data_IF_466918211465
#
_entry.id   IF_466918211465
#
_cell.length_a   1.000
_cell.length_b   1.000
_cell.length_c   1.000
_cell.angle_alpha   90.00
_cell.angle_beta   90.00
_cell.angle_gamma   90.00
#
_symmetry.space_group_name_H-M   'P 1'
#
loop_
_entity.id
_entity.type
_entity.pdbx_description
1 polymer ?
#
# COMPACT_ATOMS: atom_id res chain seq x y z
N UNK A 1 -3.07 18.00 -10.38
CA UNK A 1 -2.62 16.66 -10.89
C UNK A 1 -2.50 16.37 -12.55
N UNK A 2 -3.38 16.69 -13.40
CA UNK A 2 -3.41 16.59 -14.67
C UNK A 2 -1.88 17.41 -15.09
N UNK A 3 -1.74 18.31 -14.56
CA UNK A 3 0.03 18.83 -15.27
C UNK A 3 1.09 18.18 -14.86
N UNK A 4 0.92 17.53 -13.51
CA UNK A 4 2.19 16.89 -13.01
C UNK A 4 2.37 15.16 -13.66
N UNK A 5 1.25 14.54 -13.94
CA UNK A 5 1.34 13.04 -14.89
C UNK A 5 1.72 13.89 -16.09
N UNK A 6 1.30 15.24 -17.01
CA UNK A 6 2.36 15.44 -18.21
C UNK A 6 3.80 15.97 -18.21
N UNK A 7 3.43 16.25 -16.94
CA UNK A 7 5.24 16.57 -16.62
C UNK A 7 6.35 15.31 -16.74
N UNK A 8 5.78 14.38 -15.93
CA UNK A 8 6.35 12.72 -15.86
C UNK A 8 6.29 12.00 -17.39
N UNK A 9 4.81 12.08 -18.17
CA UNK A 9 5.23 11.92 -19.73
C UNK A 9 6.27 12.28 -20.48
N UNK A 10 5.87 13.95 -20.22
CA UNK A 10 7.11 14.93 -21.05
C UNK A 10 8.76 14.56 -20.35
N UNK A 11 9.07 13.92 -19.49
CA UNK A 11 10.38 13.51 -18.92
C UNK A 11 10.36 12.11 -19.42
N UNK A 12 9.82 11.38 -19.92
CA UNK A 12 10.17 10.17 -20.64
C UNK A 12 10.33 10.28 -21.84
N UNK A 13 9.51 11.21 -22.50
CA UNK A 13 9.61 11.85 -23.89
C UNK A 13 11.11 12.48 -24.46
N UNK A 14 11.20 12.85 -23.32
CA UNK A 14 12.60 14.03 -23.83
C UNK A 14 13.66 12.89 -23.34
N UNK A 15 13.80 12.09 -22.68
CA UNK A 15 15.18 11.38 -22.63
C UNK A 15 14.88 10.45 -23.69
N UNK A 16 14.23 10.38 -24.83
CA UNK A 16 14.36 9.49 -26.31
C UNK A 16 14.65 10.27 -27.04
N UNK A 17 14.42 11.96 -26.93
CA UNK A 17 14.87 12.61 -27.71
C UNK A 17 16.40 13.38 -28.02
N UNK A 18 16.58 13.11 -26.78
CA UNK A 18 18.10 13.50 -26.55
C UNK A 18 19.09 12.44 -27.29
N UNK A 19 18.85 11.66 -27.68
CA UNK A 19 20.20 10.67 -28.48
C UNK A 19 19.63 10.76 -30.26
N UNK A 20 19.38 11.99 -31.02
CA UNK A 20 19.99 12.33 -32.46
C UNK A 20 20.74 13.62 -32.13
N UNK A 21 21.82 13.24 -32.00
CA UNK A 21 22.70 14.12 -32.49
C UNK A 21 23.56 13.80 -33.68
N UNK A 22 23.22 14.88 -34.68
CA UNK A 22 24.23 15.06 -36.11
C UNK A 22 23.79 14.45 -37.26
N UNK A 23 23.92 15.13 -38.50
CA UNK A 23 23.82 14.27 -39.80
C UNK A 23 25.20 14.31 -39.81
N UNK A 24 25.95 12.81 -39.76
CA UNK A 24 27.03 12.27 -40.69
C UNK A 24 26.30 11.49 -41.69
N UNK A 25 26.44 11.89 -43.24
CA UNK A 25 26.37 11.07 -44.27
C UNK A 25 27.29 9.61 -44.43
N UNK A 26 26.62 8.77 -44.24
CA UNK A 26 27.52 7.30 -44.04
C UNK A 26 26.79 7.12 -45.29
N UNK A 27 27.20 6.47 -46.64
CA UNK A 27 26.58 5.31 -47.33
C UNK A 27 25.89 4.67 -46.76
N UNK A 28 24.84 4.11 -47.64
CA UNK A 28 23.95 2.73 -46.50
C UNK A 28 24.92 1.66 -46.81
N UNK A 29 25.53 1.21 -46.05
CA UNK A 29 26.39 -0.23 -45.75
C UNK A 29 25.15 -1.17 -45.33
N UNK A 30 24.33 -1.85 -46.48
CA UNK A 30 23.52 -2.61 -46.16
C UNK A 30 23.93 -3.61 -45.06
N UNK A 31 23.50 -3.20 -43.66
CA UNK A 31 23.53 -4.23 -42.55
C UNK A 31 22.58 -5.41 -42.59
N UNK A 32 22.92 -6.04 -43.25
CA UNK A 32 21.92 -7.32 -42.80
C UNK A 32 21.04 -7.28 -41.76
N UNK A 33 19.48 -7.44 -41.66
CA UNK A 33 18.90 -7.03 -40.34
C UNK A 33 19.92 -8.21 -39.45
N UNK A 34 19.42 -7.94 -38.26
CA UNK A 34 20.43 -8.58 -36.96
C UNK A 34 19.81 -10.12 -37.30
N UNK A 35 20.24 -11.47 -37.45
CA UNK A 35 20.28 -12.47 -37.12
C UNK A 35 20.02 -12.42 -35.76
N UNK A 36 18.41 -12.19 -35.49
CA UNK A 36 18.06 -12.98 -33.85
C UNK A 36 18.19 -14.00 -33.80
N UNK A 37 18.97 -14.88 -33.04
CA UNK A 37 19.15 -16.30 -33.12
C UNK A 37 17.89 -16.42 -31.91
N UNK A 38 16.79 -17.05 -32.47
CA UNK A 38 16.00 -17.23 -31.19
C UNK A 38 16.76 -17.95 -30.09
N UNK A 39 16.77 -17.82 -29.11
CA UNK A 39 17.14 -19.01 -28.24
C UNK A 39 16.58 -19.64 -27.49
N UNK A 40 16.34 -20.72 -27.81
CA UNK A 40 15.56 -21.65 -27.67
C UNK A 40 15.26 -22.39 -26.27
N UNK A 41 16.45 -21.96 -25.62
CA UNK A 41 16.37 -22.42 -24.06
C UNK A 41 15.64 -21.74 -22.85
N UNK A 42 15.06 -22.57 -22.18
CA UNK A 42 14.61 -21.94 -20.79
C UNK A 42 15.56 -21.71 -20.15
N UNK A 43 15.44 -19.98 -19.82
CA UNK A 43 15.60 -19.02 -18.42
C UNK A 43 14.92 -18.95 -18.13
N UNK A 44 15.35 -19.24 -16.55
CA UNK A 44 14.68 -18.83 -15.52
C UNK A 44 16.08 -17.98 -14.39
N UNK A 45 14.79 -17.38 -13.55
CA UNK A 45 15.94 -16.74 -13.04
C UNK A 45 14.73 -15.84 -11.25
N UNK A 46 15.31 -15.82 -10.27
CA UNK A 46 14.54 -16.23 -8.81
C UNK A 46 15.29 -15.15 -8.25
N UNK A 47 14.70 -13.88 -7.90
CA UNK A 47 15.44 -12.95 -6.98
C UNK A 47 14.40 -12.28 -5.53
N UNK A 48 15.59 -11.90 -4.91
CA UNK A 48 14.79 -11.83 -3.48
C UNK A 48 14.35 -10.00 -2.90
N UNK A 49 13.78 -9.69 -3.98
CA UNK A 49 14.31 -8.12 -3.95
C UNK A 49 13.61 -7.57 -2.26
N UNK A 50 14.70 -6.78 -1.65
CA UNK A 50 14.32 -6.15 -0.70
C UNK A 50 14.20 -4.72 -0.68
N UNK A 51 12.98 -4.33 -0.33
CA UNK A 51 12.97 -2.84 -0.51
C UNK A 51 12.53 -1.80 0.52
N UNK A 52 13.76 -0.50 0.60
CA UNK A 52 13.30 0.26 1.65
C UNK A 52 12.29 1.40 1.71
N UNK A 53 11.16 1.18 1.57
CA UNK A 53 9.97 1.82 0.91
C UNK A 53 9.99 2.96 1.84
N UNK A 54 9.43 3.79 1.23
CA UNK A 54 8.64 5.01 1.93
C UNK A 54 6.97 5.20 1.78
N UNK A 55 6.29 5.79 2.64
CA UNK A 55 4.79 5.23 1.82
C UNK A 55 4.36 6.71 2.61
N UNK A 56 4.16 7.59 1.46
CA UNK A 56 3.29 8.74 1.80
C UNK A 56 1.85 9.30 1.07
N UNK A 57 1.12 9.35 1.41
CA UNK A 57 -0.86 10.32 0.75
C UNK A 57 -1.92 9.72 1.31
N UNK A 58 -2.18 9.50 0.83
CA UNK A 58 -3.84 10.07 1.57
C UNK A 58 -4.48 8.35 1.65
N UNK A 59 -4.86 8.47 3.19
CA UNK A 59 -5.73 6.49 3.70
C UNK A 59 -6.86 6.98 4.31
N UNK A 60 -8.30 6.70 3.47
CA UNK A 60 -9.95 7.14 4.15
C UNK A 60 -10.32 5.70 4.44
N UNK A 61 -11.38 6.14 5.17
CA UNK A 61 -12.65 5.15 5.73
C UNK A 61 -14.11 5.99 6.01
N UNK A 62 -15.00 5.83 5.28
CA UNK A 62 -16.09 6.47 5.43
C UNK A 62 -15.89 8.12 5.54
N UNK A 63 -15.09 8.76 5.10
CA UNK A 63 -15.20 10.09 5.41
C UNK A 63 -14.46 10.47 6.08
N UNK A 64 -13.26 9.43 7.18
CA UNK A 64 -12.68 9.82 7.85
C UNK A 64 -10.78 9.18 6.93
N UNK A 65 -10.27 10.67 6.84
CA UNK A 65 -8.96 10.38 6.37
C UNK A 65 -7.50 10.79 6.95
N UNK A 66 -6.64 10.21 6.47
CA UNK A 66 -5.08 10.14 7.44
C UNK A 66 -4.32 10.06 6.46
N UNK A 67 -3.28 11.33 6.47
CA UNK A 67 -1.93 11.35 5.25
C UNK A 67 -0.91 11.08 6.48
N UNK A 68 -0.74 9.71 5.73
CA UNK A 68 0.97 8.98 6.34
C UNK A 68 2.08 9.50 5.55
N UNK A 69 2.69 9.66 6.40
CA UNK A 69 4.69 9.79 6.04
C UNK A 69 5.32 8.86 6.73
N UNK A 70 5.25 7.87 6.22
CA UNK A 70 6.00 6.60 7.14
C UNK A 70 7.00 6.88 6.36
N UNK A 71 8.39 7.03 6.99
CA UNK A 71 9.93 6.63 6.64
C UNK A 71 10.25 4.98 6.86
N UNK A 72 11.17 4.54 5.88
CA UNK A 72 11.80 3.47 6.04
C UNK A 72 12.10 2.77 7.56
N UNK A 73 12.47 3.37 7.99
CA UNK A 73 12.97 3.82 9.29
C UNK A 73 11.98 3.19 10.58
N UNK A 74 10.83 3.92 10.17
CA UNK A 74 9.08 3.83 11.26
C UNK A 74 8.97 1.96 10.93
N UNK A 75 8.73 1.77 9.22
CA UNK A 75 8.25 0.69 9.13
C UNK A 75 9.35 -0.70 9.36
N UNK A 76 9.93 -0.36 9.72
CA UNK A 76 11.59 -1.72 10.06
C UNK A 76 11.05 -1.81 11.62
N UNK A 77 10.80 -0.48 12.29
CA UNK A 77 10.57 -1.00 13.83
C UNK A 77 9.48 -1.36 14.52
N UNK A 78 8.01 -1.08 13.76
CA UNK A 78 7.15 -2.09 13.59
C UNK A 78 6.55 -3.00 12.60
N UNK A 79 7.98 -3.33 12.17
CA UNK A 79 7.27 -4.61 11.19
C UNK A 79 7.45 -6.30 12.45
N UNK A 80 6.09 -6.53 12.14
CA UNK A 80 6.21 -8.25 12.29
C UNK A 80 6.85 -8.77 11.01
N UNK A 81 6.92 -8.73 9.99
CA UNK A 81 7.37 -9.14 8.99
C UNK A 81 7.28 -8.71 8.10
N UNK A 82 8.25 -9.08 7.10
CA UNK A 82 8.51 -8.13 5.53
C UNK A 82 9.27 -9.41 4.98
N UNK A 83 9.02 -9.87 3.74
CA UNK A 83 9.34 -10.76 3.10
C UNK A 83 8.78 -10.33 1.34
N UNK A 84 9.87 -10.62 0.20
CA UNK A 84 9.39 -10.75 -1.08
C UNK A 84 10.32 -11.62 -1.90
N UNK A 85 9.81 -11.84 -2.86
CA UNK A 85 10.24 -13.03 -3.94
C UNK A 85 9.83 -12.55 -5.32
N UNK A 86 10.99 -12.51 -6.37
CA UNK A 86 10.29 -12.53 -7.80
C UNK A 86 10.91 -13.77 -8.75
N UNK A 87 10.11 -14.25 -9.87
CA UNK A 87 10.38 -15.49 -10.04
C UNK A 87 9.89 -14.61 -12.00
N UNK A 88 10.80 -15.24 -12.83
CA UNK A 88 11.09 -15.08 -14.43
C UNK A 88 11.63 -16.44 -14.83
N UNK A 89 10.34 -17.20 -15.55
CA UNK A 89 10.60 -17.56 -17.00
C UNK A 89 10.72 -17.42 -18.35
N UNK A 90 11.49 -17.51 -19.23
CA UNK A 90 11.44 -17.25 -20.22
C UNK A 90 11.77 -18.30 -21.38
N UNK A 91 11.53 -18.42 -22.52
CA UNK A 91 11.58 -18.87 -23.81
C UNK A 91 11.77 -18.51 -24.93
N UNK A 92 13.02 -17.98 -25.83
CA UNK A 92 12.71 -17.38 -26.58
C UNK A 92 12.69 -15.98 -26.59
N UNK A 93 11.51 -15.33 -26.94
CA UNK A 93 11.04 -14.04 -27.02
C UNK A 93 9.79 -14.09 -25.69
N UNK A 94 9.19 -14.71 -25.71
CA UNK A 94 8.35 -15.19 -24.10
C UNK A 94 8.79 -15.36 -23.18
N UNK A 95 7.88 -14.90 -22.03
CA UNK A 95 7.96 -15.20 -20.72
C UNK A 95 7.01 -14.66 -19.81
N UNK A 96 6.82 -14.79 -18.90
CA UNK A 96 5.81 -14.85 -17.73
C UNK A 96 6.88 -14.33 -16.19
N UNK A 97 6.89 -13.31 -15.44
CA UNK A 97 7.42 -13.08 -14.56
C UNK A 97 6.31 -12.75 -13.59
N UNK A 98 6.69 -12.92 -12.53
CA UNK A 98 6.08 -12.79 -11.22
C UNK A 98 7.09 -12.13 -10.13
N UNK A 99 6.41 -11.33 -9.25
CA UNK A 99 6.78 -10.45 -7.92
C UNK A 99 5.89 -11.06 -6.53
N UNK A 100 6.02 -10.91 -5.62
CA UNK A 100 5.48 -10.90 -4.56
C UNK A 100 5.89 -10.36 -3.33
N UNK A 101 5.21 -9.55 -2.75
CA UNK A 101 5.62 -8.69 -1.42
C UNK A 101 4.68 -9.33 -0.47
N UNK A 102 5.04 -9.50 0.94
CA UNK A 102 4.44 -9.55 2.02
C UNK A 102 4.78 -8.64 3.47
N UNK A 103 3.99 -7.71 3.80
CA UNK A 103 4.38 -6.88 5.17
C UNK A 103 3.24 -6.83 5.79
N UNK A 104 4.03 -7.19 6.98
CA UNK A 104 2.87 -7.16 8.44
C UNK A 104 3.85 -5.82 9.43
N UNK A 105 3.11 -5.02 9.14
CA UNK A 105 3.37 -3.93 10.30
C UNK A 105 2.70 -3.98 11.86
N UNK A 106 2.95 -3.40 12.52
CA UNK A 106 2.08 -3.45 13.70
C UNK A 106 2.72 -2.22 14.66
N UNK A 107 1.63 -1.64 15.45
CA UNK A 107 1.92 -0.38 16.08
C UNK A 107 1.00 -0.54 17.20
N UNK A 108 1.79 0.45 18.17
CA UNK A 108 1.02 0.54 19.91
C UNK A 108 0.83 1.87 20.01
N UNK A 109 -0.61 2.72 20.01
CA UNK A 109 -0.61 3.71 20.58
C UNK A 109 -1.24 3.53 21.95
N UNK A 110 -1.01 4.64 22.83
CA UNK A 110 -0.94 4.68 24.20
C UNK A 110 -2.10 5.95 24.48
N UNK A 111 -3.46 5.49 24.53
CA UNK A 111 -4.55 6.39 25.35
C UNK A 111 -4.53 7.48 26.30
N UNK A 112 -5.20 8.45 26.61
CA UNK A 112 -5.24 9.10 27.63
C UNK A 112 -6.92 8.71 28.26
N UNK A 113 -7.75 8.91 27.31
CA UNK A 113 -8.91 8.71 27.26
C UNK A 113 -10.19 7.52 27.97
N UNK A 114 -11.28 7.15 27.17
CA UNK A 114 -11.32 5.07 27.59
C UNK A 114 -10.85 4.43 27.26
N UNK A 115 -9.97 4.70 25.96
CA UNK A 115 -8.91 3.99 25.38
C UNK A 115 -7.38 3.74 26.06
N UNK A 116 -7.19 2.58 26.55
CA UNK A 116 -5.59 3.01 27.14
C UNK A 116 -4.68 2.09 26.15
N UNK A 117 -4.88 1.45 25.71
CA UNK A 117 -3.79 1.32 24.51
C UNK A 117 -4.97 0.66 22.80
N UNK A 118 -4.23 1.55 21.84
CA UNK A 118 -5.01 0.81 20.46
C UNK A 118 -3.81 0.31 19.97
N UNK A 119 -4.21 -0.89 19.31
CA UNK A 119 -2.81 -2.17 18.44
C UNK A 119 -3.85 -1.69 16.92
N UNK A 120 -2.82 -1.02 16.21
CA UNK A 120 -3.23 -1.50 14.87
C UNK A 120 -2.21 -2.45 14.38
N UNK A 121 -2.34 -3.04 13.51
CA UNK A 121 -2.09 -4.47 12.55
C UNK A 121 -2.06 -4.17 11.52
N UNK A 122 -1.89 -4.16 10.14
CA UNK A 122 -1.61 -4.25 8.59
C UNK A 122 -0.86 -4.92 8.44
N UNK A 123 -1.63 -6.08 7.37
CA UNK A 123 -0.97 -6.89 6.37
C UNK A 123 -1.28 -6.54 5.32
N UNK A 124 -0.18 -6.38 4.34
CA UNK A 124 -0.64 -6.13 3.26
C UNK A 124 0.32 -7.37 2.15
N UNK A 125 -0.07 -7.62 1.02
CA UNK A 125 0.28 -8.44 0.28
C UNK A 125 -0.10 -7.56 -1.41
N UNK A 126 1.41 -7.44 -1.75
CA UNK A 126 1.42 -7.22 -3.10
C UNK A 126 1.90 -8.36 -4.46
N UNK A 127 0.81 -8.95 -5.06
CA UNK A 127 1.36 -9.51 -6.07
C UNK A 127 1.10 -9.39 -7.35
N UNK A 128 2.57 -8.82 -8.04
CA UNK A 128 2.18 -8.94 -9.44
C UNK A 128 2.52 -9.96 -10.22
N UNK A 129 1.68 -10.37 -11.61
CA UNK A 129 2.01 -11.46 -12.76
C UNK A 129 1.94 -10.85 -13.68
N UNK A 130 2.53 -10.91 -14.80
CA UNK A 130 3.03 -10.17 -16.59
C UNK A 130 3.25 -11.42 -17.23
N UNK A 131 2.97 -11.14 -18.28
CA UNK A 131 3.58 -11.71 -19.99
C UNK A 131 4.32 -11.43 -20.25
N UNK A 132 5.22 -11.44 -21.16
CA UNK A 132 5.79 -10.40 -21.30
C UNK A 132 6.41 -11.34 -22.89
N UNK A 133 6.79 -10.12 -23.99
CA UNK A 133 7.17 -10.40 -25.26
C UNK A 133 8.49 -9.36 -25.25
N UNK A 134 9.72 -10.19 -25.99
CA UNK A 134 10.78 -9.41 -26.00
C UNK A 134 11.12 -8.94 -27.74
N UNK A 135 10.38 -7.61 -27.52
CA UNK A 135 10.44 -6.46 -29.24
C UNK A 135 11.73 -6.36 -29.40
N UNK A 136 12.98 -5.90 -28.68
CA UNK A 136 14.02 -5.58 -29.04
C UNK A 136 15.10 -6.77 -28.59
N UNK A 137 16.04 -7.22 -29.04
CA UNK A 137 16.99 -7.80 -28.77
C UNK A 137 18.46 -7.65 -29.21
N UNK A 138 19.65 -7.46 -28.57
CA UNK A 138 20.67 -7.05 -29.21
C UNK A 138 22.10 -7.33 -28.39
N UNK A 139 23.24 -6.98 -28.63
CA UNK A 139 24.58 -7.37 -27.60
C UNK A 139 24.55 -6.68 -26.78
N UNK A 140 24.29 -5.48 -26.56
CA UNK A 140 24.12 -4.39 -25.12
C UNK A 140 23.15 -4.95 -24.66
N UNK A 141 21.50 -5.44 -24.89
CA UNK A 141 20.47 -5.18 -24.83
C UNK A 141 19.02 -5.94 -25.10
N UNK A 142 17.69 -5.75 -24.08
CA UNK A 142 17.32 -6.04 -24.58
C UNK A 142 16.05 -5.04 -24.08
N UNK A 143 14.88 -5.18 -24.79
CA UNK A 143 13.65 -4.53 -24.28
C UNK A 143 12.40 -5.32 -24.90
N UNK A 144 11.19 -5.61 -23.43
CA UNK A 144 10.23 -6.50 -23.30
C UNK A 144 9.19 -5.58 -23.41
N UNK A 145 7.62 -5.80 -24.49
CA UNK A 145 6.40 -5.03 -24.21
C UNK A 145 5.84 -6.35 -22.69
N UNK A 146 5.41 -5.56 -22.30
CA UNK A 146 4.97 -6.84 -20.59
C UNK A 146 3.34 -5.88 -20.62
N UNK A 147 2.50 -6.99 -20.21
CA UNK A 147 1.25 -6.66 -20.03
C UNK A 147 0.69 -7.85 -18.30
N UNK A 148 -0.24 -7.41 -17.66
CA UNK A 148 -0.41 -8.02 -16.60
C UNK A 148 -1.47 -7.81 -15.53
N UNK A 149 -1.37 -8.29 -14.47
CA UNK A 149 -2.43 -7.84 -13.70
C UNK A 149 -1.33 -7.71 -11.65
N UNK A 150 -2.07 -6.65 -11.29
CA UNK A 150 -1.19 -6.59 -10.11
C UNK A 150 -2.85 -6.64 -8.75
N UNK A 151 -2.58 -7.47 -8.32
CA UNK A 151 -3.32 -7.68 -6.82
C UNK A 151 -2.63 -6.69 -5.57
N UNK A 152 -3.66 -6.36 -4.87
CA UNK A 152 -3.43 -5.86 -3.71
C UNK A 152 -4.48 -6.23 -2.89
N UNK A 153 -4.04 -6.62 -1.31
CA UNK A 153 -4.63 -7.03 -0.46
C UNK A 153 -3.97 -6.40 0.83
N UNK A 154 -4.79 -5.76 1.69
CA UNK A 154 -4.85 -5.11 2.88
C UNK A 154 -5.75 -5.98 4.02
N UNK A 155 -5.46 -5.93 5.14
CA UNK A 155 -5.66 -6.31 6.32
C UNK A 155 -5.53 -5.62 7.37
N UNK A 156 -6.71 -5.11 7.83
CA UNK A 156 -6.35 -3.96 9.17
C UNK A 156 -7.04 -4.62 9.84
N UNK A 157 -6.07 -4.45 10.90
CA UNK A 157 -6.83 -4.98 12.35
C UNK A 157 -6.71 -3.89 13.57
N UNK A 158 -7.62 -3.56 14.30
CA UNK A 158 -7.96 -2.78 15.13
C UNK A 158 -8.05 -3.33 16.46
N UNK A 159 -6.93 -3.51 17.64
CA UNK A 159 -7.16 -3.88 18.51
C UNK A 159 -7.37 -2.53 19.96
N UNK A 160 -8.57 -2.56 20.49
CA UNK A 160 -8.59 -1.78 21.43
C UNK A 160 -8.44 -2.45 22.78
N UNK A 161 -8.07 -1.82 23.89
CA UNK A 161 -8.17 -2.26 25.17
C UNK A 161 -8.84 -0.51 25.72
N UNK A 162 -9.24 -1.35 26.91
CA UNK A 162 -10.10 -0.23 27.60
C UNK A 162 -9.45 0.12 28.58
N UNK A 163 -9.57 1.66 29.51
CA UNK A 163 -9.37 1.99 30.56
C UNK A 163 -9.94 1.73 31.48
N UNK A 164 -10.28 0.71 32.18
CA UNK A 164 -11.16 0.33 33.41
C UNK A 164 -11.88 1.82 34.54
N UNK A 165 -10.60 2.05 35.28
CA UNK A 165 -11.19 3.47 35.48
C UNK A 165 -12.08 4.74 34.71
N UNK A 166 -11.19 4.94 33.57
CA UNK A 166 -11.95 5.58 32.91
C UNK A 166 -13.53 5.40 32.29
N UNK A 167 -13.14 4.16 31.99
CA UNK A 167 -15.00 3.62 31.90
C UNK A 167 -15.88 3.41 32.63
N UNK A 168 -15.46 3.17 34.10
CA UNK A 168 -16.25 3.48 35.44
C UNK A 168 -16.85 4.59 35.28
N UNK A 169 -15.24 6.06 35.66
CA UNK A 169 -15.87 7.06 35.34
C UNK A 169 -16.58 8.10 34.34
N UNK A 170 -16.64 7.58 33.52
CA UNK A 170 -17.57 7.55 32.37
C UNK A 170 -18.99 7.39 32.55
N UNK A 171 -19.41 6.29 32.37
CA UNK A 171 -20.41 5.28 33.06
C UNK A 171 -21.24 5.47 34.28
N UNK A 172 -20.47 6.69 35.55
CA UNK A 172 -21.07 6.98 36.50
C UNK A 172 -21.50 8.55 35.95
N UNK A 173 -20.60 9.16 35.14
CA UNK A 173 -21.04 10.45 34.98
C UNK A 173 -22.50 10.18 33.61
N UNK A 174 -22.32 9.33 33.01
CA UNK A 174 -24.15 8.69 32.20
C UNK A 174 -24.52 8.83 32.87
N UNK A 175 -24.80 7.88 33.47
CA UNK A 175 -26.10 7.80 35.11
C UNK A 175 -26.65 8.77 35.39
N UNK A 176 -25.06 9.90 35.60
CA UNK A 176 -25.92 11.34 36.51
C UNK A 176 -25.94 11.90 35.62
N UNK A 177 -26.08 12.14 34.25
CA UNK A 177 -26.14 13.19 33.42
C UNK A 177 -27.80 12.49 33.05
N UNK A 178 -28.30 11.46 33.07
CA UNK A 178 -29.11 10.75 32.40
C UNK A 178 -30.44 11.66 32.78
N UNK A 179 -30.76 12.37 33.15
CA UNK A 179 -31.42 13.66 33.38
C UNK A 179 -31.46 14.98 32.47
N UNK A 180 -30.33 14.99 32.15
CA UNK A 180 -29.34 16.37 31.19
C UNK A 180 -29.36 15.65 29.65
N UNK A 181 -28.31 16.66 29.21
CA UNK A 181 -27.61 16.83 28.04
C UNK A 181 -27.23 14.96 28.00
N UNK A 182 -27.28 14.36 27.44
CA UNK A 182 -26.70 12.87 27.66
C UNK A 182 -26.52 12.49 26.46
N UNK A 183 -26.56 13.45 25.51
CA UNK A 183 -26.45 13.39 23.58
C UNK A 183 -25.21 13.95 23.41
N UNK A 184 -25.01 15.40 24.48
CA UNK A 184 -23.95 16.15 24.21
C UNK A 184 -22.26 15.68 25.07
N UNK A 185 -22.82 15.12 26.28
CA UNK A 185 -21.52 14.26 26.99
C UNK A 185 -20.98 13.05 26.23
N UNK A 186 -21.85 12.20 25.83
CA UNK A 186 -21.34 10.83 24.29
C UNK A 186 -20.61 11.87 23.37
N UNK A 187 -20.65 12.51 22.80
CA UNK A 187 -20.11 13.67 21.89
C UNK A 187 -18.88 13.94 22.13
N UNK A 188 -18.72 14.28 23.88
CA UNK A 188 -17.49 14.82 24.34
C UNK A 188 -16.68 13.58 24.82
N UNK A 189 -17.51 12.26 25.48
CA UNK A 189 -16.51 11.39 25.79
C UNK A 189 -16.07 10.46 24.59
N UNK A 190 -16.47 10.46 23.34
CA UNK A 190 -16.01 9.95 22.73
C UNK A 190 -14.89 10.30 22.03
N UNK A 191 -15.38 11.94 21.57
CA UNK A 191 -13.71 12.68 21.19
C UNK A 191 -12.84 12.50 21.99
N UNK A 192 -12.92 12.72 23.47
CA UNK A 192 -11.87 12.56 24.02
C UNK A 192 -11.23 11.22 24.60
N UNK A 193 -12.01 10.13 23.81
CA UNK A 193 -11.27 8.94 23.83
C UNK A 193 -10.27 8.40 22.72
N UNK A 194 -10.26 9.23 21.40
CA UNK A 194 -9.85 9.27 20.50
C UNK A 194 -8.11 10.05 20.53
N UNK A 195 -9.03 11.30 20.64
CA UNK A 195 -7.53 12.25 20.66
C UNK A 195 -8.52 13.50 21.54
N UNK A 196 -7.90 13.96 22.72
CA UNK A 196 -8.08 15.59 23.10
C UNK A 196 -8.28 16.71 22.24
N UNK A 197 -7.61 16.63 21.16
CA UNK A 197 -7.68 17.83 20.09
C UNK A 197 -8.22 17.61 18.87
N UNK A 198 -8.71 16.10 18.67
CA UNK A 198 -9.85 16.06 18.06
C UNK A 198 -11.14 17.00 17.73
N UNK A 199 -11.52 17.40 16.12
CA UNK A 199 -13.40 17.91 16.73
C UNK A 199 -14.28 16.82 16.91
N UNK A 200 -14.60 16.95 17.60
CA UNK A 200 -15.94 15.86 17.83
C UNK A 200 -16.90 15.64 17.02
N UNK A 201 -16.83 14.57 16.24
CA UNK A 201 -17.63 13.84 14.82
C UNK A 201 -19.36 13.81 15.97
N UNK A 202 -20.08 14.90 15.26
CA UNK A 202 -21.57 14.92 15.44
C UNK A 202 -22.11 13.65 14.95
N UNK A 203 -22.69 13.13 16.34
CA UNK A 203 -23.52 12.12 16.06
C UNK A 203 -24.76 12.15 14.68
N UNK A 204 -24.65 11.28 14.09
CA UNK A 204 -26.05 11.37 12.66
C UNK A 204 -27.54 11.30 13.71
N UNK A 205 -28.40 11.97 13.64
CA UNK A 205 -29.97 11.65 14.69
C UNK A 205 -30.25 9.99 14.44
N UNK A 206 -30.32 10.09 16.09
CA UNK A 206 -31.01 8.89 17.03
C UNK A 206 -31.97 8.31 15.93
N UNK A 207 -32.46 7.29 15.49
CA UNK A 207 -33.40 6.54 14.70
C UNK A 207 -34.53 6.14 15.74
N UNK A 208 -35.94 5.50 15.76
CA UNK A 208 -36.88 5.42 16.21
C UNK A 208 -36.63 4.25 17.62
N UNK A 209 -36.01 3.45 17.12
CA UNK A 209 -35.48 2.62 17.98
C UNK A 209 -34.56 3.23 19.02
N UNK A 210 -33.52 3.48 18.54
CA UNK A 210 -32.31 4.19 19.53
C UNK A 210 -32.79 5.17 20.53
N UNK A 211 -33.79 6.03 20.28
CA UNK A 211 -34.55 7.07 21.02
C UNK A 211 -35.60 6.28 22.27
N UNK A 212 -35.99 4.49 21.96
CA UNK A 212 -36.50 4.09 22.64
C UNK A 212 -36.12 3.55 23.47
N UNK A 213 -34.72 3.05 23.33
CA UNK A 213 -33.52 2.10 24.05
C UNK A 213 -33.08 3.46 24.84
N UNK A 214 -32.59 4.78 24.52
CA UNK A 214 -32.29 5.74 25.32
C UNK A 214 -33.19 5.94 26.26
N UNK A 215 -34.27 6.05 26.29
CA UNK A 215 -35.48 6.68 27.18
C UNK A 215 -35.56 5.29 28.12
N UNK A 216 -35.74 4.12 27.49
CA UNK A 216 -35.27 2.51 28.53
C UNK A 216 -34.17 2.77 29.56
N UNK A 217 -32.82 3.47 29.21
CA UNK A 217 -32.18 3.76 29.80
C UNK A 217 -32.04 4.53 30.87
N UNK A 218 -32.44 5.74 30.18
CA UNK A 218 -32.73 6.94 31.10
C UNK A 218 -33.87 6.31 32.61
N UNK A 219 -34.50 5.54 32.29
CA UNK A 219 -35.69 5.38 33.33
C UNK A 219 -34.92 4.28 34.56
N UNK A 220 -34.20 3.51 33.59
CA UNK A 220 -33.53 2.56 34.39
C UNK A 220 -32.65 3.10 35.03
N UNK A 221 -31.14 3.98 35.15
CA UNK A 221 -30.41 4.68 35.63
C UNK A 221 -30.68 5.56 36.52
N UNK A 222 -32.26 6.43 36.93
CA UNK A 222 -33.20 6.59 37.84
C UNK A 222 -33.66 5.88 38.68
N UNK A 223 -34.07 4.76 38.49
CA UNK A 223 -34.53 3.89 39.48
C UNK A 223 -33.01 2.71 40.08
N UNK A 224 -32.40 2.59 39.49
CA UNK A 224 -31.35 1.67 39.85
C UNK A 224 -29.92 2.36 39.77
N UNK A 225 -29.26 3.32 39.68
CA UNK A 225 -28.23 3.73 39.28
C UNK A 225 -26.84 2.91 39.72
N UNK A 226 -26.51 2.22 40.44
CA UNK A 226 -25.70 1.36 40.55
C UNK A 226 -25.52 0.45 39.45
N UNK A 227 -26.82 -0.76 39.06
CA UNK A 227 -26.84 -1.86 37.91
C UNK A 227 -26.88 -0.96 36.91
N UNK A 228 -27.30 0.34 36.27
CA UNK A 228 -27.17 0.96 35.28
C UNK A 228 -25.49 0.97 35.17
N UNK A 229 -24.82 1.61 36.27
CA UNK A 229 -23.32 1.96 35.83
C UNK A 229 -22.83 0.55 35.61
N UNK A 230 -22.68 -0.20 36.29
CA UNK A 230 -22.29 -1.51 35.72
C UNK A 230 -22.97 -1.71 34.54
N UNK A 231 -23.73 -2.00 34.18
CA UNK A 231 -24.12 -2.48 32.75
C UNK A 231 -23.45 -1.41 31.78
N UNK A 232 -23.40 -0.18 31.58
CA UNK A 232 -22.77 0.68 30.83
C UNK A 232 -21.37 0.51 31.08
N UNK A 233 -20.69 0.23 31.92
CA UNK A 233 -19.18 -0.29 32.38
C UNK A 233 -18.83 -1.39 31.01
N UNK A 234 -19.96 -2.65 31.48
CA UNK A 234 -20.06 -3.61 30.92
C UNK A 234 -19.80 -3.63 29.12
N UNK A 235 -20.95 -2.63 29.01
CA UNK A 235 -20.93 -2.81 27.38
C UNK A 235 -19.74 -1.94 26.96
N UNK A 236 -19.56 -1.19 27.57
CA UNK A 236 -18.12 -0.25 26.92
C UNK A 236 -17.14 -0.73 26.99
N UNK A 237 -16.79 -1.14 28.14
CA UNK A 237 -15.40 -2.41 28.20
C UNK A 237 -15.86 -3.50 26.70
N UNK A 238 -17.03 -4.40 26.99
CA UNK A 238 -17.37 -4.64 25.85
C UNK A 238 -16.68 -4.68 23.70
N UNK A 239 -17.25 -2.96 23.75
CA UNK A 239 -17.55 -2.50 22.74
C UNK A 239 -16.23 -2.24 22.40
N UNK A 240 -15.11 -1.70 23.60
CA UNK A 240 -13.68 -1.06 23.70
C UNK A 240 -13.07 -2.09 23.58
N UNK A 241 -12.96 -3.11 23.93
CA UNK A 241 -12.48 -4.23 23.45
C UNK A 241 -12.60 -5.12 22.50
N UNK A 242 -13.92 -4.82 21.42
CA UNK A 242 -13.70 -5.44 20.25
C UNK A 242 -12.86 -5.15 19.28
N UNK A 243 -12.14 -5.95 19.24
CA UNK A 243 -11.55 -5.47 17.64
C UNK A 243 -12.21 -5.60 16.23
N UNK A 244 -12.25 -4.70 16.02
CA UNK A 244 -12.53 -4.60 14.27
C UNK A 244 -11.29 -4.22 13.37
N UNK A 245 -11.45 -5.38 12.31
CA UNK A 245 -10.89 -5.87 10.98
C UNK A 245 -11.31 -5.52 10.22
N UNK A 246 -10.88 -4.45 8.66
CA UNK A 246 -11.07 -4.21 7.23
C UNK A 246 -10.54 -5.11 6.40
N UNK A 247 -10.91 -5.57 5.88
CA UNK A 247 -10.21 -6.42 4.38
C UNK A 247 -10.29 -5.68 3.28
N UNK A 248 -9.49 -5.07 2.63
CA UNK A 248 -9.66 -4.43 1.55
C UNK A 248 -8.60 -5.11 -0.08
N UNK A 249 -9.27 -5.73 -1.31
CA UNK A 249 -8.59 -6.35 -2.17
C UNK A 249 -9.02 -5.73 -3.57
N UNK A 250 -7.85 -5.53 -4.42
CA UNK A 250 -8.67 -4.91 -5.72
C UNK A 250 -7.22 -5.84 -6.78
N UNK A 251 -7.72 -5.76 -7.52
CA UNK A 251 -6.44 -6.22 -8.72
C UNK A 251 -6.71 -5.26 -10.06
N UNK A 252 -5.41 -4.69 -10.41
CA UNK A 252 -5.40 -3.81 -11.37
C UNK A 252 -4.51 -4.43 -12.76
N UNK A 253 -5.43 -4.43 -14.00
CA UNK A 253 -4.51 -4.98 -15.17
C UNK A 253 -3.70 -3.53 -15.29
N UNK A 254 -2.49 -3.86 -16.09
CA UNK A 254 -1.68 -3.31 -16.24
C UNK A 254 -0.46 -3.64 -17.74
N UNK A 255 -0.16 -2.43 -18.34
CA UNK A 255 0.48 -2.56 -19.27
C UNK A 255 2.20 -2.11 -18.92
N UNK A 256 3.20 -2.20 -19.73
CA UNK A 256 4.28 -1.73 -19.12
C UNK A 256 5.58 -1.79 -20.63
N UNK A 257 6.66 -1.70 -19.91
CA UNK A 257 8.12 -1.77 -20.39
C UNK A 257 9.04 -2.45 -19.59
N UNK A 258 9.82 -3.38 -19.97
CA UNK A 258 11.22 -2.90 -19.35
C UNK A 258 12.24 -4.41 -19.87
N UNK A 259 13.40 -3.63 -19.89
CA UNK A 259 14.62 -3.88 -20.07
C UNK A 259 16.27 -4.03 -19.63
N UNK A 260 17.27 -4.20 -20.41
CA UNK A 260 18.78 -4.36 -19.55
C UNK A 260 18.90 -3.81 -20.78
N UNK A 261 20.71 -2.87 -20.13
CA UNK A 261 21.45 -2.53 -21.07
C UNK A 261 22.86 -2.81 -20.38
N UNK A 262 23.32 -3.49 -21.02
CA UNK A 262 24.34 -3.95 -20.68
C UNK A 262 25.94 -2.61 -20.57
N UNK A 263 26.54 -2.41 -19.65
CA UNK A 263 27.22 -1.11 -19.45
C UNK A 263 28.78 -1.72 -19.73
N UNK A 264 29.55 -2.27 -18.67
CA UNK A 264 31.00 -3.13 -19.04
C UNK A 264 30.66 -4.33 -18.11
N UNK A 265 31.29 -5.38 -18.55
CA UNK A 265 31.61 -6.52 -17.52
C UNK A 265 32.00 -6.01 -15.88
N UNK A 266 31.92 -6.31 -15.24
CA UNK A 266 29.76 -6.85 -14.85
C UNK A 266 29.12 -6.62 -14.26
N UNK A 267 28.81 -4.96 -14.67
CA UNK A 267 27.55 -3.95 -14.80
C UNK A 267 26.53 -3.78 -15.89
N UNK A 268 25.32 -3.72 -15.20
CA UNK A 268 24.77 -3.49 -16.31
C UNK A 268 23.20 -2.60 -15.81
N UNK A 269 22.97 -1.64 -16.67
CA UNK A 269 20.90 -1.31 -16.47
C UNK A 269 20.37 -2.00 -16.61
N UNK A 270 19.30 -1.88 -15.57
CA UNK A 270 18.00 -2.50 -15.54
C UNK A 270 16.88 -1.61 -15.44
N UNK A 271 15.58 -1.84 -16.08
CA UNK A 271 14.28 -0.98 -15.73
C UNK A 271 13.31 -2.24 -15.71
N UNK A 272 12.15 -0.95 -15.52
CA UNK A 272 10.62 -1.33 -15.59
C UNK A 272 9.87 -0.41 -15.50
N UNK A 273 8.80 -0.52 -15.99
CA UNK A 273 7.54 1.11 -15.70
C UNK A 273 6.97 -0.01 -16.20
N UNK A 274 5.18 0.87 -15.60
CA UNK A 274 4.21 0.13 -16.04
C UNK A 274 3.08 1.18 -15.74
N UNK A 275 1.77 0.98 -16.16
CA UNK A 275 0.81 1.96 -16.22
C UNK A 275 -0.12 1.02 -15.74
N UNK A 276 -1.52 0.90 -15.14
CA UNK A 276 -2.73 0.40 -15.10
C UNK A 276 -3.69 0.99 -14.32
N UNK A 277 -4.47 -0.19 -13.46
CA UNK A 277 -5.63 0.49 -12.95
C UNK A 277 -6.72 0.38 -14.29
N UNK A 278 -7.17 1.77 -14.69
CA UNK A 278 -8.16 1.67 -15.71
C UNK A 278 -9.44 1.63 -15.38
N UNK A 279 -10.00 2.21 -14.03
CA UNK A 279 -10.92 2.34 -13.45
C UNK A 279 -12.00 0.63 -13.05
N UNK A 280 -10.65 -0.56 -13.19
CA UNK A 280 -10.96 -2.00 -13.03
C UNK A 280 -11.08 -2.12 -11.80
N UNK A 281 -9.68 -1.80 -11.19
CA UNK A 281 -9.89 -1.72 -9.65
C UNK A 281 -9.21 -0.60 -9.06
N UNK A 282 -8.00 -0.20 -9.37
CA UNK A 282 -7.88 1.35 -9.30
C UNK A 282 -8.28 2.05 -10.30
N UNK A 283 -8.34 3.62 -9.89
CA UNK A 283 -8.67 5.05 -10.87
C UNK A 283 -7.19 4.57 -11.87
N UNK A 284 -6.16 4.37 -11.34
CA UNK A 284 -5.15 4.45 -11.84
C UNK A 284 -3.86 3.99 -10.99
N UNK A 285 -2.96 2.92 -10.88
CA UNK A 285 -1.49 2.62 -10.82
C UNK A 285 -0.65 2.90 -11.55
N UNK A 286 0.54 3.26 -11.59
CA UNK A 286 2.15 3.91 -11.85
C UNK A 286 2.59 2.96 -10.94
N UNK A 287 3.87 1.81 -11.43
CA UNK A 287 4.94 1.44 -11.26
C UNK A 287 5.90 2.01 -12.21
N UNK A 288 7.52 2.36 -11.59
CA UNK A 288 8.68 1.70 -11.75
C UNK A 288 10.33 1.92 -11.48
N UNK A 289 10.53 1.11 -11.27
CA UNK A 289 11.66 0.65 -11.31
C UNK A 289 13.39 1.16 -12.17
N UNK A 290 14.46 1.12 -11.47
CA UNK A 290 15.32 1.79 -12.27
C UNK A 290 16.50 1.20 -11.34
N UNK A 291 17.61 0.27 -12.12
CA UNK A 291 18.85 -0.07 -11.04
C UNK A 291 20.19 -0.34 -12.11
N UNK A 292 21.03 -0.03 -11.15
CA UNK A 292 22.21 -0.69 -11.66
C UNK A 292 22.51 -2.14 -10.63
N UNK A 293 22.41 -3.13 -12.22
CA UNK A 293 23.14 -4.61 -11.69
C UNK A 293 24.38 -4.91 -11.63
N UNK A 294 25.05 -5.74 -10.97
CA UNK A 294 26.26 -6.59 -10.90
C UNK A 294 25.88 -8.17 -10.98
N UNK A 295 26.68 -8.46 -11.63
CA UNK A 295 26.87 -10.03 -12.53
C UNK A 295 27.93 -10.59 -11.97
N UNK A 296 28.17 -10.84 -10.67
CA UNK A 296 29.16 -12.21 -10.05
C UNK A 296 29.41 -13.26 -11.00
N UNK A 297 28.93 -13.94 -11.07
CA UNK A 297 29.30 -14.75 -11.78
C UNK A 297 28.05 -15.34 -12.97
N UNK A 298 28.16 -16.16 -13.71
CA UNK A 298 26.91 -16.11 -14.67
C UNK A 298 24.89 -16.65 -14.33
N UNK A 299 25.23 -17.16 -12.59
CA UNK A 299 24.53 -17.32 -11.98
C UNK A 299 23.66 -16.69 -11.18
N UNK A 300 24.52 -15.54 -10.57
CA UNK A 300 24.31 -14.99 -9.55
C UNK A 300 24.90 -13.21 -9.78
N UNK A 301 23.45 -12.93 -9.23
CA UNK A 301 23.37 -11.16 -9.79
C UNK A 301 23.17 -10.75 -8.21
N UNK A 302 23.18 -9.48 -8.31
CA UNK A 302 22.74 -8.28 -7.29
C UNK A 302 22.79 -7.15 -7.90
N UNK A 303 21.33 -6.81 -7.43
CA UNK A 303 21.12 -5.03 -7.74
C UNK A 303 20.89 -4.28 -7.18
N UNK A 304 20.93 -2.86 -7.31
CA UNK A 304 20.62 -1.71 -6.14
C UNK A 304 20.26 -0.39 -6.93
N UNK A 305 18.70 -0.48 -6.75
CA UNK A 305 17.78 0.60 -7.81
C UNK A 305 17.07 1.55 -6.72
N UNK A 306 15.88 2.05 -7.38
CA UNK A 306 15.11 3.01 -6.78
C UNK A 306 13.78 2.31 -7.45
N UNK A 307 13.01 1.86 -6.51
CA UNK A 307 10.92 1.34 -6.79
C UNK A 307 10.45 2.29 -6.59
N UNK A 308 9.04 2.46 -7.28
CA UNK A 308 8.25 3.61 -6.85
C UNK A 308 6.69 2.82 -7.30
N UNK A 309 5.92 3.48 -6.79
CA UNK A 309 4.43 2.71 -7.07
C UNK A 309 3.52 3.77 -6.15
N UNK A 310 2.54 4.21 -7.10
CA UNK A 310 1.49 4.59 -7.31
C UNK A 310 0.00 3.75 -7.27
N UNK A 311 -0.50 4.13 -6.23
CA UNK A 311 -2.26 3.94 -6.20
C UNK A 311 -2.94 4.87 -6.27
N UNK A 312 -4.05 5.16 -7.32
CA UNK A 312 -5.47 5.83 -6.80
C UNK A 312 -6.47 4.62 -6.97
N UNK A 313 -7.07 4.72 -5.71
CA UNK A 313 -8.04 3.85 -5.43
C UNK A 313 -9.00 4.70 -4.30
N UNK A 314 -10.51 4.10 -5.06
CA UNK A 314 -11.28 5.14 -4.20
C UNK A 314 -12.73 4.07 -4.29
N UNK A 315 -12.80 2.98 -3.48
CA UNK A 315 -14.15 2.64 -3.74
C UNK A 315 -15.27 1.74 -2.46
N UNK A 316 -16.09 2.39 -2.17
CA UNK A 316 -17.16 2.04 -1.00
C UNK A 316 -17.01 2.27 -0.08
N UNK A 317 -16.37 4.11 0.38
CA UNK A 317 -16.01 4.80 0.96
C UNK A 317 -14.48 4.45 1.39
N UNK A 318 -13.66 3.55 1.30
CA UNK A 318 -12.21 3.52 1.09
C UNK A 318 -11.41 4.15 0.34
N UNK A 319 -10.72 4.79 0.92
CA UNK A 319 -9.64 6.13 -0.18
C UNK A 319 -8.52 5.18 0.00
N UNK A 320 -7.73 5.16 -0.74
CA UNK A 320 -6.07 4.85 -1.04
C UNK A 320 -5.40 5.12 -1.88
N UNK A 321 -4.74 6.50 -1.91
CA UNK A 321 -3.86 7.28 -2.58
C UNK A 321 -2.77 7.65 -2.73
N UNK A 322 -2.09 6.09 -2.54
CA UNK A 322 -0.95 6.60 -1.96
C UNK A 322 0.80 5.81 -2.78
N UNK A 323 1.70 6.55 -2.56
CA UNK A 323 3.12 6.57 -3.51
C UNK A 323 3.66 5.61 -2.19
N UNK A 324 4.53 4.99 -2.41
CA UNK A 324 5.55 4.01 -1.92
C UNK A 324 6.44 3.85 -2.79
N UNK A 325 7.73 4.23 -2.55
CA UNK A 325 8.99 4.78 -2.89
C UNK A 325 10.34 4.67 -1.96
N UNK A 326 11.24 4.00 -2.74
CA UNK A 326 12.54 3.56 -2.19
C UNK A 326 13.55 2.92 -2.91
N UNK A 327 14.83 2.96 -2.17
CA UNK A 327 16.19 2.48 -2.67
C UNK A 327 15.28 0.81 -2.62
N UNK A 328 16.10 -0.39 -3.31
CA UNK A 328 15.19 -1.53 -3.55
C UNK A 328 17.16 -2.43 -3.84
N UNK A 329 16.94 -3.17 -3.22
CA UNK A 329 18.35 -4.06 -3.06
C UNK A 329 17.90 -5.74 -3.55
N UNK A 330 18.10 -5.90 -4.69
CA UNK A 330 17.80 -7.46 -5.22
C UNK A 330 19.01 -8.45 -4.90
N UNK A 331 19.20 -9.34 -4.57
CA UNK A 331 19.91 -10.36 -4.79
C UNK A 331 19.07 -12.05 -5.78
N UNK A 332 19.66 -12.30 -6.57
CA UNK A 332 19.32 -13.36 -7.11
C UNK A 332 19.63 -14.27 -7.46
N UNK A 333 19.71 -15.58 -8.26
CA UNK A 333 19.95 -16.81 -9.35
C UNK A 333 19.22 -16.63 -10.45
N UNK A 334 20.09 -17.08 -11.43
CA UNK A 334 19.53 -17.26 -13.29
C UNK A 334 20.19 -18.55 -13.75
N UNK A 335 19.18 -19.16 -14.14
CA UNK A 335 19.55 -20.40 -15.14
C UNK A 335 18.87 -21.00 -16.19
#
# INVERSE_FOLDING_TARGET
MKKQIALLIALVVAATSALTAGPVELEPKQTAPPTITDDDHWHFNIGMPGWFAFIKGDIGLHGVSSHPDIHFGQIITHAAGIASISADVRKGRFGVDGDLLYMSLSAGIYGNGLVKKANATVDSYIADGEVYYRVLQGPNGWLDARAGARYFNTFNRLGLTSADSKVNQAAAQLVAAANQDLRGLLERLIGGALDPNTPSVPFPPLGNDEKVRLLRFIREARRDPVTAQQKITSILNTELNKGHGLTEYWADPYIGIGGRYKLSKPFYLTGKADVGGFDVGSIVTVQGYAGLGYQYNPNIYAELGFRFLYYDYDSDGFLYKVWTYGPQLTAGIQF
#
